data_IF_356775823783
#
_entry.id   IF_356775823783
#
_cell.length_a   1.000
_cell.length_b   1.000
_cell.length_c   1.000
_cell.angle_alpha   90.00
_cell.angle_beta   90.00
_cell.angle_gamma   90.00
#
_symmetry.space_group_name_H-M   'P 1'
#
loop_
_entity.id
_entity.type
_entity.pdbx_description
1 polymer ?
#
# COMPACT_ATOMS: atom_id res chain seq x y z
N UNK A 1 27.73 3.19 4.00
CA UNK A 1 26.30 3.10 3.27
C UNK A 1 24.99 2.89 4.44
N UNK A 2 24.52 3.60 5.40
CA UNK A 2 23.03 3.79 5.63
C UNK A 2 21.82 2.36 5.35
N UNK A 3 21.49 1.78 5.35
CA UNK A 3 20.70 0.91 4.85
C UNK A 3 19.32 0.85 5.83
N UNK A 4 17.89 0.86 5.31
CA UNK A 4 16.90 0.77 5.42
C UNK A 4 16.31 -0.69 5.39
N UNK A 5 15.26 -1.37 5.88
CA UNK A 5 15.32 -3.13 5.77
C UNK A 5 13.43 -2.46 5.53
N UNK A 6 13.36 -3.00 4.18
CA UNK A 6 11.84 -2.79 3.53
C UNK A 6 10.93 -3.68 4.43
N UNK A 7 9.55 -3.38 4.30
CA UNK A 7 8.56 -4.44 4.41
C UNK A 7 8.53 -5.69 4.16
N UNK A 8 9.32 -6.16 2.80
CA UNK A 8 9.67 -7.40 2.26
C UNK A 8 11.00 -8.01 2.65
N UNK A 9 11.82 -7.64 3.43
CA UNK A 9 13.13 -7.94 3.94
C UNK A 9 13.92 -7.10 3.59
N UNK A 10 13.96 -6.68 2.40
CA UNK A 10 14.85 -6.47 1.85
C UNK A 10 15.77 -4.80 2.09
N UNK A 11 16.81 -5.24 1.81
CA UNK A 11 17.99 -3.64 2.43
C UNK A 11 17.92 -2.75 1.55
N UNK A 12 17.73 -1.30 1.63
CA UNK A 12 17.58 -0.46 0.50
C UNK A 12 18.63 0.69 1.16
N UNK A 13 19.77 1.58 -0.10
CA UNK A 13 20.05 2.49 0.86
C UNK A 13 19.24 3.49 1.50
N UNK A 14 19.50 3.97 2.36
CA UNK A 14 18.97 5.38 3.00
C UNK A 14 18.58 6.62 2.10
N UNK A 15 17.49 7.02 1.99
CA UNK A 15 17.35 8.58 1.16
C UNK A 15 16.42 9.22 2.13
N UNK A 16 16.97 9.96 2.64
CA UNK A 16 16.51 11.19 3.20
C UNK A 16 15.36 12.32 2.51
N UNK A 17 15.79 12.46 1.31
CA UNK A 17 14.65 12.68 0.08
C UNK A 17 13.31 12.49 0.38
N UNK A 18 13.25 10.62 0.63
CA UNK A 18 12.01 10.19 0.57
C UNK A 18 11.31 10.81 1.75
N UNK A 19 11.88 11.19 3.31
CA UNK A 19 11.55 11.44 4.11
C UNK A 19 10.43 12.56 4.20
N UNK A 20 11.47 13.57 3.72
CA UNK A 20 11.53 14.83 3.21
C UNK A 20 10.03 15.16 2.52
N UNK A 21 10.09 14.57 1.13
CA UNK A 21 9.00 14.17 0.34
C UNK A 21 7.89 13.76 0.90
N UNK A 22 7.82 12.73 1.48
CA UNK A 22 6.70 12.20 2.37
C UNK A 22 5.78 13.56 3.50
N UNK A 23 6.88 14.23 4.09
CA UNK A 23 6.52 15.33 4.97
C UNK A 23 5.94 16.51 4.35
N UNK A 24 6.29 16.88 3.22
CA UNK A 24 5.58 18.25 1.97
C UNK A 24 4.65 17.14 1.47
N UNK A 25 4.15 16.31 1.26
CA UNK A 25 2.84 15.94 0.95
C UNK A 25 1.84 16.04 2.08
N UNK A 26 2.28 16.08 3.04
CA UNK A 26 1.49 15.89 3.88
C UNK A 26 1.02 18.02 4.57
N UNK A 27 2.66 18.30 4.51
CA UNK A 27 2.14 19.85 4.50
C UNK A 27 1.09 20.33 3.23
N UNK A 28 1.02 20.17 1.54
CA UNK A 28 0.60 20.27 0.65
C UNK A 28 -1.12 20.25 1.42
N UNK A 29 -1.38 19.04 1.92
CA UNK A 29 -2.61 18.28 2.00
C UNK A 29 -3.36 19.69 3.07
N UNK A 30 -2.83 20.16 3.56
CA UNK A 30 -3.18 21.04 5.31
C UNK A 30 -2.51 22.87 4.56
N UNK A 31 -2.56 23.24 3.15
CA UNK A 31 -2.19 23.90 2.19
C UNK A 31 -1.09 24.62 3.15
N UNK A 32 -0.27 23.98 4.00
CA UNK A 32 0.90 24.71 4.71
C UNK A 32 2.32 24.57 3.83
N UNK A 33 2.89 26.19 3.47
CA UNK A 33 3.69 25.93 2.55
C UNK A 33 5.36 25.73 2.95
N UNK A 34 5.16 26.16 4.47
CA UNK A 34 6.95 25.93 5.13
C UNK A 34 6.84 25.63 6.67
N UNK A 35 7.79 24.37 7.24
CA UNK A 35 7.71 24.09 8.39
C UNK A 35 8.91 24.75 9.25
N UNK A 36 9.67 25.96 8.52
CA UNK A 36 11.10 26.15 9.33
C UNK A 36 11.99 25.56 8.83
N UNK A 37 11.99 24.27 8.04
CA UNK A 37 13.12 23.75 7.76
C UNK A 37 12.98 21.79 8.40
N UNK A 38 12.21 21.97 9.88
CA UNK A 38 11.56 20.89 10.46
C UNK A 38 11.54 19.47 9.70
N UNK A 39 10.89 19.70 8.40
CA UNK A 39 10.97 18.19 7.71
C UNK A 39 12.83 17.71 7.09
N UNK A 40 13.27 18.66 7.33
CA UNK A 40 14.82 18.33 7.33
C UNK A 40 15.83 17.68 8.63
N UNK A 41 15.21 18.38 9.75
CA UNK A 41 15.36 18.76 10.94
C UNK A 41 15.71 16.63 11.33
N UNK A 42 14.20 16.55 11.12
CA UNK A 42 13.82 15.48 11.29
C UNK A 42 14.56 14.32 10.33
N UNK A 43 14.65 14.33 9.37
CA UNK A 43 15.06 13.54 8.24
C UNK A 43 16.58 13.00 8.87
N UNK A 44 17.23 14.24 9.43
CA UNK A 44 18.62 14.27 9.68
C UNK A 44 18.68 13.24 11.05
N UNK A 45 17.84 13.75 11.86
CA UNK A 45 18.12 13.13 12.97
C UNK A 45 17.66 11.38 12.45
N UNK A 46 17.13 11.44 12.15
CA UNK A 46 16.81 9.84 11.91
C UNK A 46 17.91 9.27 10.74
N UNK A 47 18.23 10.10 10.36
CA UNK A 47 19.50 9.53 9.54
C UNK A 47 20.78 9.79 10.62
N UNK A 48 21.19 10.04 11.40
CA UNK A 48 22.10 9.74 12.43
C UNK A 48 21.60 8.93 13.72
N UNK A 49 20.49 8.41 13.76
CA UNK A 49 20.89 6.53 14.22
C UNK A 49 20.98 5.74 13.70
N UNK A 50 22.43 5.56 15.08
CA UNK A 50 23.22 4.81 14.40
C UNK A 50 23.13 3.18 13.80
N UNK A 51 21.95 2.68 13.63
CA UNK A 51 21.50 1.49 13.31
C UNK A 51 20.93 0.91 11.81
N UNK A 52 20.79 0.24 11.28
CA UNK A 52 19.83 0.17 10.36
C UNK A 52 18.82 -0.22 10.97
N UNK A 53 17.66 0.49 10.13
CA UNK A 53 16.28 0.83 10.99
C UNK A 53 15.19 0.52 9.92
N UNK A 54 14.33 -0.11 10.71
CA UNK A 54 12.91 -0.66 9.27
C UNK A 54 11.87 0.59 9.17
N UNK A 55 11.10 -0.12 7.74
CA UNK A 55 10.41 1.05 7.14
C UNK A 55 9.42 2.02 8.20
N UNK A 56 8.85 0.89 9.04
CA UNK A 56 7.99 1.01 10.21
C UNK A 56 8.34 1.93 11.09
N UNK A 57 9.40 1.95 11.59
CA UNK A 57 10.04 2.22 12.55
C UNK A 57 10.63 4.03 12.94
N UNK A 58 10.75 4.14 11.26
CA UNK A 58 11.03 5.31 10.44
C UNK A 58 9.37 6.27 10.96
N UNK A 59 8.36 5.63 10.01
CA UNK A 59 7.38 5.78 10.01
C UNK A 59 6.91 6.60 11.09
N UNK A 60 6.97 5.73 12.36
CA UNK A 60 6.52 5.86 13.79
C UNK A 60 7.46 6.73 14.58
N UNK A 61 8.74 7.16 14.20
CA UNK A 61 9.74 8.39 14.37
C UNK A 61 9.00 9.66 13.96
N UNK A 62 8.57 9.76 12.56
CA UNK A 62 8.38 10.81 12.03
C UNK A 62 6.88 11.37 12.35
N UNK A 63 6.37 10.08 12.89
CA UNK A 63 5.19 10.74 13.38
C UNK A 63 4.72 11.48 14.62
N UNK A 64 5.38 10.57 15.88
CA UNK A 64 6.45 11.15 17.00
C UNK A 64 6.96 12.55 17.05
N UNK A 65 7.40 12.66 15.90
CA UNK A 65 8.25 14.23 15.86
C UNK A 65 7.43 15.10 15.46
N UNK A 66 6.17 15.19 14.81
CA UNK A 66 5.07 15.61 13.89
C UNK A 66 4.16 16.08 15.23
N UNK A 67 3.47 14.71 15.77
CA UNK A 67 2.69 15.05 16.86
C UNK A 67 3.22 16.10 18.12
N UNK A 68 4.65 16.07 18.11
CA UNK A 68 5.17 16.95 19.24
C UNK A 68 5.38 18.26 19.05
N UNK A 69 5.77 18.41 17.49
CA UNK A 69 5.79 19.70 16.92
C UNK A 69 4.22 20.74 17.09
N UNK A 70 4.78 22.15 16.82
CA UNK A 70 3.34 23.14 16.34
C UNK A 70 2.52 22.57 15.73
N UNK A 71 3.19 21.57 14.51
CA UNK A 71 2.31 21.53 13.54
C UNK A 71 1.90 20.25 13.51
N UNK A 72 0.12 20.41 14.12
CA UNK A 72 -0.26 18.80 14.49
C UNK A 72 -1.06 18.46 13.81
N UNK A 73 -1.76 19.70 12.54
CA UNK A 73 -2.64 19.20 11.18
C UNK A 73 -1.46 18.79 10.52
N UNK A 74 -0.79 19.06 9.98
CA UNK A 74 0.56 17.78 9.16
C UNK A 74 0.63 16.54 9.75
N UNK A 75 0.82 16.66 11.12
CA UNK A 75 0.81 15.43 11.93
C UNK A 75 -0.25 14.39 11.88
N UNK A 76 -1.74 14.96 11.95
CA UNK A 76 -2.50 14.46 11.36
C UNK A 76 -3.01 13.49 9.74
N UNK A 77 -2.58 14.61 9.12
CA UNK A 77 -2.80 14.70 7.66
C UNK A 77 -1.71 13.36 7.26
N UNK A 78 -0.64 13.07 7.69
CA UNK A 78 0.44 12.22 7.38
C UNK A 78 0.18 11.09 8.08
N UNK A 79 -0.77 11.03 8.96
CA UNK A 79 -1.12 9.81 9.69
C UNK A 79 -2.11 9.09 8.79
N UNK A 80 -2.98 9.98 8.46
CA UNK A 80 -4.62 9.67 7.67
C UNK A 80 -3.75 9.15 5.76
N UNK A 81 -2.53 9.95 5.66
CA UNK A 81 -1.98 9.57 4.36
C UNK A 81 -1.21 8.07 4.66
N UNK A 82 -0.82 7.79 5.36
CA UNK A 82 0.23 6.35 6.19
C UNK A 82 -0.86 5.43 6.23
N UNK A 83 -2.32 5.37 6.95
CA UNK A 83 -3.51 4.58 6.95
C UNK A 83 -3.56 4.16 5.41
N UNK A 84 -4.06 5.10 4.74
CA UNK A 84 -4.67 4.99 3.22
C UNK A 84 -3.28 4.39 1.99
N UNK A 85 -2.50 4.83 2.15
CA UNK A 85 -1.27 3.56 1.98
C UNK A 85 -1.28 2.42 2.04
N UNK A 86 -1.28 1.95 3.48
CA UNK A 86 -1.35 1.08 4.24
C UNK A 86 -2.62 -0.08 3.45
N UNK A 87 -4.43 0.40 3.88
CA UNK A 87 -5.05 0.03 3.15
C UNK A 87 -4.94 -0.41 1.40
N UNK A 88 -4.42 0.47 0.95
CA UNK A 88 -4.61 0.66 -0.54
C UNK A 88 -3.05 -0.88 -1.23
N UNK A 89 -2.33 -0.73 -0.05
CA UNK A 89 -1.54 -2.31 -0.10
C UNK A 89 -1.98 -3.59 0.25
N UNK A 90 -3.04 -3.73 1.23
CA UNK A 90 -3.22 -4.97 1.72
C UNK A 90 -4.27 -5.30 0.57
N UNK A 91 -5.54 -4.08 -0.23
CA UNK A 91 -6.43 -4.50 -1.07
C UNK A 91 -5.65 -5.22 -2.06
N UNK A 92 -4.38 -4.31 -2.30
CA UNK A 92 -3.29 -5.15 -3.68
C UNK A 92 -3.33 -6.39 -3.06
N UNK A 93 -2.66 -6.82 -1.74
CA UNK A 93 -2.15 -7.95 -1.71
C UNK A 93 -3.76 -8.95 -1.49
N UNK A 94 -4.58 -8.94 -1.29
CA UNK A 94 -5.73 -9.62 -1.39
C UNK A 94 -6.01 -9.88 -2.41
N UNK A 95 -6.20 -8.98 -3.61
CA UNK A 95 -6.36 -9.24 -4.87
C UNK A 95 -5.54 -10.57 -5.31
N UNK A 96 -4.01 -9.81 -5.40
CA UNK A 96 -3.07 -10.74 -5.34
C UNK A 96 -3.01 -12.62 -5.37
N UNK A 97 -3.61 -12.34 -3.73
CA UNK A 97 -3.77 -13.75 -3.00
C UNK A 97 -4.67 -14.18 -3.76
N UNK A 98 -6.37 -13.81 -3.98
CA UNK A 98 -7.43 -14.53 -4.82
C UNK A 98 -7.18 -15.06 -5.98
N UNK A 99 -6.00 -14.23 -6.71
CA UNK A 99 -6.02 -14.87 -7.97
C UNK A 99 -5.12 -15.75 -8.23
N UNK A 100 -4.29 -15.88 -7.02
CA UNK A 100 -3.21 -17.05 -6.78
C UNK A 100 -4.18 -18.08 -6.65
N UNK A 101 -4.70 -18.35 -5.70
CA UNK A 101 -5.83 -19.41 -4.80
C UNK A 101 -6.51 -19.96 -6.01
N UNK A 102 -7.21 -18.95 -6.99
CA UNK A 102 -7.77 -19.35 -8.11
C UNK A 102 -7.11 -20.39 -8.87
N UNK A 103 -6.00 -19.40 -10.02
CA UNK A 103 -4.85 -20.06 -10.26
C UNK A 103 -4.60 -21.53 -9.66
N UNK A 104 -4.43 -21.76 -8.63
CA UNK A 104 -4.07 -22.92 -8.18
C UNK A 104 -5.30 -23.94 -7.80
N UNK A 105 -6.35 -23.78 -8.01
CA UNK A 105 -7.38 -24.64 -7.48
C UNK A 105 -7.73 -25.26 -8.62
N UNK A 106 -7.52 -24.44 -10.06
CA UNK A 106 -7.93 -25.25 -10.96
C UNK A 106 -7.04 -26.17 -11.49
N UNK A 107 -5.54 -25.92 -10.66
CA UNK A 107 -4.77 -27.29 -11.17
C UNK A 107 -4.95 -28.41 -10.52
N UNK A 108 -5.87 -28.39 -9.15
CA UNK A 108 -5.92 -29.34 -8.51
C UNK A 108 -7.66 -30.31 -8.86
N UNK A 109 -8.36 -29.41 -9.68
CA UNK A 109 -9.38 -30.24 -10.24
C UNK A 109 -9.20 -31.17 -11.68
N UNK A 110 -8.14 -31.24 -11.75
CA UNK A 110 -7.88 -31.82 -13.24
C UNK A 110 -7.87 -33.42 -13.50
N UNK A 111 -8.09 -33.74 -11.85
CA UNK A 111 -8.69 -35.31 -11.63
C UNK A 111 -10.04 -35.88 -12.32
N UNK A 112 -11.12 -35.07 -12.17
CA UNK A 112 -12.40 -35.45 -12.47
C UNK A 112 -12.88 -35.17 -13.38
N UNK A 113 -12.79 -33.89 -14.24
CA UNK A 113 -13.27 -33.63 -15.49
C UNK A 113 -13.01 -34.35 -17.21
N UNK A 114 -13.43 -35.11 -17.60
CA UNK A 114 -13.43 -35.30 -19.06
C UNK A 114 -13.67 -34.33 -19.95
N UNK A 115 -12.96 -32.93 -19.63
CA UNK A 115 -13.22 -31.81 -20.44
C UNK A 115 -11.61 -31.52 -21.15
N UNK A 116 -11.69 -31.81 -22.18
CA UNK A 116 -10.61 -31.07 -23.55
C UNK A 116 -10.74 -30.00 -23.73
N UNK A 117 -11.88 -29.04 -23.19
CA UNK A 117 -12.15 -27.88 -24.07
C UNK A 117 -11.61 -26.16 -23.05
N UNK A 118 -11.27 -26.80 -22.04
CA UNK A 118 -10.35 -26.02 -21.24
C UNK A 118 -8.95 -26.02 -21.55
N UNK A 119 -8.59 -25.45 -23.13
CA UNK A 119 -7.70 -25.08 -23.00
C UNK A 119 -6.61 -23.95 -21.91
N UNK A 120 -5.74 -23.50 -22.22
CA UNK A 120 -4.98 -22.78 -21.29
C UNK A 120 -5.77 -21.44 -21.29
N UNK A 121 -5.63 -21.04 -22.54
CA UNK A 121 -5.84 -19.72 -23.36
C UNK A 121 -7.49 -19.38 -22.90
N UNK A 122 -8.16 -20.19 -22.40
CA UNK A 122 -9.59 -20.35 -21.70
C UNK A 122 -10.05 -19.93 -20.57
N UNK A 123 -9.10 -20.36 -19.66
CA UNK A 123 -8.87 -20.34 -18.40
C UNK A 123 -7.97 -18.94 -18.40
N UNK A 124 -6.90 -18.16 -18.68
CA UNK A 124 -6.73 -16.94 -19.53
C UNK A 124 -7.30 -15.88 -19.05
N UNK A 125 -7.76 -16.22 -19.63
CA UNK A 125 -9.60 -15.19 -20.45
C UNK A 125 -10.80 -15.06 -19.14
N UNK A 126 -10.83 -16.26 -18.87
CA UNK A 126 -11.69 -16.22 -17.08
C UNK A 126 -10.94 -15.94 -15.94
N UNK A 127 -10.10 -16.11 -15.99
CA UNK A 127 -9.29 -15.36 -14.68
C UNK A 127 -8.75 -13.94 -14.92
N UNK A 128 -8.66 -13.22 -16.24
CA UNK A 128 -8.49 -12.07 -16.48
C UNK A 128 -10.01 -11.39 -16.21
N UNK A 129 -11.31 -11.97 -16.86
CA UNK A 129 -12.01 -10.94 -16.60
C UNK A 129 -12.26 -11.22 -15.47
N UNK A 130 -12.37 -12.33 -14.44
CA UNK A 130 -12.78 -12.22 -12.79
C UNK A 130 -11.52 -10.74 -12.28
N UNK A 131 -10.54 -10.93 -12.69
CA UNK A 131 -9.41 -10.02 -11.97
C UNK A 131 -10.28 -8.38 -12.28
N UNK A 132 -10.42 -8.02 -13.91
CA UNK A 132 -10.65 -7.22 -14.45
C UNK A 132 -12.29 -6.64 -13.60
N UNK A 133 -12.96 -8.01 -13.15
CA UNK A 133 -14.05 -7.32 -12.66
C UNK A 133 -14.04 -6.99 -11.09
N UNK A 134 -13.60 -7.65 -10.57
CA UNK A 134 -12.67 -7.35 -8.86
C UNK A 134 -11.89 -5.88 -9.00
N UNK A 135 -11.06 -5.63 -9.80
CA UNK A 135 -10.29 -4.51 -9.84
C UNK A 135 -11.42 -3.13 -10.44
N UNK A 136 -11.96 -3.34 -11.50
CA UNK A 136 -13.38 -2.53 -11.14
C UNK A 136 -14.32 -1.79 -10.05
N UNK A 137 -14.88 -3.18 -9.60
CA UNK A 137 -15.19 -2.98 -8.30
C UNK A 137 -14.52 -2.22 -7.20
N UNK A 138 -13.10 -2.68 -7.17
CA UNK A 138 -12.33 -2.27 -5.91
C UNK A 138 -11.95 -0.59 -6.04
N UNK A 139 -11.78 -0.36 -7.27
CA UNK A 139 -11.03 0.76 -7.92
C UNK A 139 -11.48 1.65 -8.91
N UNK A 140 -12.82 0.77 -9.77
CA UNK A 140 -13.08 1.21 -10.90
C UNK A 140 -14.10 2.44 -10.93
N UNK A 141 -14.35 3.47 -9.44
CA UNK A 141 -15.19 4.48 -9.73
C UNK A 141 -16.57 4.49 -9.38
N UNK A 142 -16.58 3.61 -8.95
CA UNK A 142 -18.15 2.81 -8.17
C UNK A 142 -18.43 3.56 -7.09
N UNK A 143 -19.08 4.30 -6.36
CA UNK A 143 -19.40 4.64 -4.95
C UNK A 143 -19.25 3.38 -4.00
N UNK A 144 -18.69 3.67 -2.92
CA UNK A 144 -18.40 2.28 -2.47
C UNK A 144 -19.63 1.48 -1.61
N UNK A 145 -20.82 2.36 -1.97
CA UNK A 145 -22.09 1.89 -1.31
C UNK A 145 -22.72 0.81 -2.65
N UNK A 146 -22.51 1.03 -4.00
CA UNK A 146 -23.16 0.09 -4.82
C UNK A 146 -22.02 -0.86 -4.94
N UNK A 147 -20.10 -0.70 -4.71
CA UNK A 147 -19.38 -1.87 -4.93
C UNK A 147 -19.87 -2.88 -3.76
N UNK A 148 -20.11 -2.61 -2.32
CA UNK A 148 -20.47 -3.12 -1.42
C UNK A 148 -21.64 -4.20 -1.63
N UNK A 149 -22.85 -3.47 -2.14
CA UNK A 149 -24.00 -3.85 -2.66
C UNK A 149 -24.29 -4.87 -3.61
N UNK A 150 -22.88 -4.85 -4.19
CA UNK A 150 -23.12 -5.87 -5.81
C UNK A 150 -22.01 -7.43 -4.74
N UNK A 151 -21.20 -7.08 -4.21
CA UNK A 151 -20.41 -7.71 -3.44
C UNK A 151 -21.38 -8.79 -2.42
N UNK A 152 -22.53 -8.42 -1.28
CA UNK A 152 -23.26 -8.78 -1.10
C UNK A 152 -24.09 -9.92 -1.77
N UNK A 153 -24.55 -8.77 -2.48
CA UNK A 153 -25.58 -10.49 -4.02
C UNK A 153 -24.67 -11.39 -4.65
N UNK A 154 -23.54 -11.61 -4.27
CA UNK A 154 -22.65 -12.82 -5.10
C UNK A 154 -22.45 -13.49 -3.79
N UNK A 155 -23.00 -13.55 -2.72
CA UNK A 155 -22.68 -14.92 -1.54
C UNK A 155 -23.87 -15.48 -1.60
#
# INVERSE_FOLDING_TARGET
MRKVIKRDGREVEFDKNKIVNAIRKAMQSVNLTTMNGLEKKIADEIYNLNSTIEVEKIQDIIEKKLMTSDYKDVAKAYIIYRNERTKNREKKSNILKKVMVRVNSEIDNRSNANVDEMSFSGREKEASSDIGKTIALDFGGLSNDVANAHKEMLV
#
